data_IF_293588972000
#
_entry.id   IF_293588972000
#
_cell.length_a   1.000
_cell.length_b   1.000
_cell.length_c   1.000
_cell.angle_alpha   90.00
_cell.angle_beta   90.00
_cell.angle_gamma   90.00
#
_symmetry.space_group_name_H-M   'P 1'
#
loop_
_entity.id
_entity.type
_entity.pdbx_description
1 polymer ?
#
# COMPACT_ATOMS: atom_id res chain seq x y z
N UNK A 1 5.09 -27.23 4.69
CA UNK A 1 3.89 -27.01 6.26
C UNK A 1 2.89 -26.95 5.97
N UNK A 2 1.78 -27.36 6.46
CA UNK A 2 0.15 -28.09 6.79
C UNK A 2 -0.55 -27.02 7.29
N UNK A 3 -1.52 -26.56 6.31
CA UNK A 3 -2.20 -25.49 7.13
C UNK A 3 -3.47 -26.19 7.16
N UNK A 4 -4.45 -26.10 8.00
CA UNK A 4 -5.56 -25.99 8.13
C UNK A 4 -6.70 -25.19 6.62
N UNK A 5 -6.72 -25.94 5.62
CA UNK A 5 -7.13 -25.40 4.18
C UNK A 5 -8.60 -24.36 4.70
N UNK A 6 -8.50 -23.37 4.83
CA UNK A 6 -9.71 -22.13 4.72
C UNK A 6 -9.68 -21.49 3.16
N UNK A 7 -11.19 -21.11 2.70
CA UNK A 7 -11.00 -20.45 1.68
C UNK A 7 -11.92 -21.70 0.61
N UNK A 8 -11.54 -20.83 -1.00
CA UNK A 8 -12.05 -21.47 -1.71
C UNK A 8 -11.39 -21.62 -3.13
N UNK A 9 -11.09 -23.16 -3.64
CA UNK A 9 -10.28 -22.81 -5.49
C UNK A 9 -11.21 -22.65 -6.22
N UNK A 10 -10.66 -22.28 -7.37
CA UNK A 10 -11.61 -22.27 -8.93
C UNK A 10 -11.08 -23.54 -9.77
N UNK A 11 -11.70 -23.59 -10.76
CA UNK A 11 -10.97 -24.50 -11.53
C UNK A 11 -9.71 -24.71 -12.08
N UNK A 12 -9.21 -23.20 -12.30
CA UNK A 12 -7.59 -22.61 -12.32
C UNK A 12 -6.55 -22.84 -10.94
N UNK A 13 -7.07 -23.12 -10.11
CA UNK A 13 -6.59 -23.75 -8.93
C UNK A 13 -6.57 -21.65 -7.88
N UNK A 14 -6.89 -21.29 -8.38
CA UNK A 14 -7.03 -19.20 -7.92
C UNK A 14 -7.79 -19.82 -6.61
N UNK A 15 -7.32 -19.15 -5.85
CA UNK A 15 -7.68 -19.38 -4.39
C UNK A 15 -8.68 -17.75 -3.78
N UNK A 16 -9.67 -18.17 -3.55
CA UNK A 16 -10.31 -16.96 -2.43
C UNK A 16 -10.88 -17.22 -0.81
N UNK A 17 -11.11 -15.78 -0.32
CA UNK A 17 -11.55 -16.28 1.20
C UNK A 17 -12.79 -17.19 0.88
N UNK A 18 -13.49 -18.15 2.46
CA UNK A 18 -14.35 -18.13 2.25
C UNK A 18 -15.25 -17.24 2.20
N UNK A 19 -14.98 -16.47 3.14
CA UNK A 19 -16.26 -15.02 3.78
C UNK A 19 -15.80 -13.68 3.02
N UNK A 20 -17.10 -13.19 2.33
CA UNK A 20 -17.02 -11.75 1.53
C UNK A 20 -16.03 -10.78 2.39
N UNK A 21 -14.86 -9.85 1.87
CA UNK A 21 -14.78 -9.03 2.43
C UNK A 21 -14.97 -7.93 3.15
N UNK A 22 -15.36 -7.51 4.21
CA UNK A 22 -15.70 -6.37 5.70
C UNK A 22 -14.64 -5.47 5.43
N UNK A 23 -14.93 -4.05 5.66
CA UNK A 23 -14.87 -3.39 6.05
C UNK A 23 -14.07 -3.29 7.86
N UNK A 24 -13.04 -2.99 8.18
CA UNK A 24 -12.79 -2.46 9.88
C UNK A 24 -14.47 -1.56 9.96
N UNK A 25 -14.76 -1.99 11.20
CA UNK A 25 -15.93 -1.48 12.02
C UNK A 25 -15.77 -0.24 12.36
N UNK A 26 -15.45 0.99 11.05
CA UNK A 26 -15.12 2.49 11.72
C UNK A 26 -16.14 2.99 10.46
N UNK A 27 -16.65 4.24 11.22
CA UNK A 27 -17.63 5.06 10.80
C UNK A 27 -18.99 4.00 10.21
N UNK A 28 -19.34 3.06 10.97
CA UNK A 28 -20.40 2.62 10.91
C UNK A 28 -21.56 3.07 11.23
N UNK A 29 -22.89 3.12 10.71
CA UNK A 29 -24.54 2.92 11.42
C UNK A 29 -25.09 2.10 11.65
N UNK A 30 -26.03 1.56 12.61
CA UNK A 30 -25.37 2.39 13.73
C UNK A 30 -24.24 2.06 14.06
N UNK A 31 -23.64 3.07 15.42
CA UNK A 31 -22.11 3.21 15.71
C UNK A 31 -22.14 1.55 16.41
N UNK A 32 -21.37 0.90 16.64
CA UNK A 32 -20.70 -0.20 17.13
C UNK A 32 -19.31 -0.37 18.21
N UNK A 33 -19.73 0.23 18.94
CA UNK A 33 -18.15 0.81 20.20
C UNK A 33 -17.45 -0.49 20.03
N UNK A 34 -18.46 -1.66 20.23
CA UNK A 34 -17.54 -2.85 21.02
C UNK A 34 -16.73 -3.58 19.81
N UNK A 35 -17.23 -3.26 18.61
CA UNK A 35 -16.96 -4.49 17.41
C UNK A 35 -15.62 -3.20 17.16
N UNK A 36 -15.94 -1.99 17.12
CA UNK A 36 -14.59 -1.12 16.94
C UNK A 36 -13.32 -1.22 17.66
N UNK A 37 -13.73 -1.53 19.52
CA UNK A 37 -12.56 -1.57 20.19
C UNK A 37 -12.00 -3.02 20.11
N UNK A 38 -12.76 -3.76 19.59
CA UNK A 38 -12.38 -5.61 19.44
C UNK A 38 -11.55 -5.31 17.83
N UNK A 39 -11.80 -4.63 17.52
CA UNK A 39 -10.99 -4.27 16.08
C UNK A 39 -9.55 -3.83 16.70
N UNK A 40 -9.48 -2.87 16.98
CA UNK A 40 -8.10 -1.49 17.49
C UNK A 40 -7.32 -2.40 18.48
N UNK A 41 -8.00 -3.53 19.31
CA UNK A 41 -7.19 -4.27 20.24
C UNK A 41 -6.66 -5.62 19.84
N UNK A 42 -7.61 -5.94 18.88
CA UNK A 42 -7.84 -7.45 18.27
C UNK A 42 -6.89 -8.12 17.93
N UNK A 43 -7.06 -9.47 16.99
CA UNK A 43 -6.31 -10.11 16.04
C UNK A 43 -6.87 -10.81 15.27
N UNK A 44 -6.64 -10.57 13.50
CA UNK A 44 -6.55 -9.01 13.17
C UNK A 44 -6.83 -8.34 13.69
N UNK A 45 -6.50 -7.17 13.50
CA UNK A 45 -6.47 -5.83 13.98
C UNK A 45 -5.90 -4.32 13.82
N UNK A 46 -6.27 -3.17 14.31
CA UNK A 46 -5.66 -1.92 13.53
C UNK A 46 -4.30 -2.46 14.26
N UNK A 47 -3.80 -2.68 15.77
CA UNK A 47 -2.51 -2.31 15.79
C UNK A 47 -1.80 -3.82 15.57
N UNK A 48 -2.24 -5.08 15.97
CA UNK A 48 -1.44 -6.41 15.10
C UNK A 48 -2.84 -7.14 14.18
N UNK A 49 -1.53 -7.70 13.05
CA UNK A 49 -0.15 -8.37 13.92
C UNK A 49 0.89 -6.91 13.28
N UNK A 50 0.46 -6.49 12.31
CA UNK A 50 1.36 -5.11 11.36
C UNK A 50 1.00 -3.70 11.81
N UNK A 51 0.45 -3.21 12.62
CA UNK A 51 0.41 -2.29 12.74
C UNK A 51 1.48 -1.25 13.80
N UNK A 52 1.45 -2.25 14.74
CA UNK A 52 2.46 -1.80 15.86
C UNK A 52 4.09 -1.82 15.06
N UNK A 53 4.49 -3.06 14.48
CA UNK A 53 5.30 -3.24 13.54
C UNK A 53 5.62 -1.76 13.23
N UNK A 54 5.20 -1.11 12.24
CA UNK A 54 5.02 -0.11 10.81
C UNK A 54 5.39 1.24 11.97
N UNK A 55 4.67 1.38 13.17
CA UNK A 55 4.74 2.04 14.13
C UNK A 55 6.23 2.17 14.92
N UNK A 56 6.69 1.28 15.17
CA UNK A 56 8.09 1.42 16.04
C UNK A 56 9.19 1.17 14.93
N UNK A 57 9.22 0.83 13.59
CA UNK A 57 10.21 1.14 12.28
C UNK A 57 10.53 2.62 12.35
N UNK A 58 9.34 4.02 12.18
CA UNK A 58 9.80 5.27 12.20
C UNK A 58 10.92 5.86 13.55
N UNK A 59 10.29 4.82 14.72
CA UNK A 59 10.99 5.37 16.08
C UNK A 59 12.21 4.71 16.00
N UNK A 60 12.72 3.77 15.52
CA UNK A 60 13.88 3.66 15.25
C UNK A 60 15.08 4.19 14.08
N UNK A 61 14.27 4.13 13.15
CA UNK A 61 15.05 4.89 12.15
C UNK A 61 15.44 6.62 12.82
N UNK A 62 14.12 7.03 14.00
CA UNK A 62 14.56 8.40 13.85
C UNK A 62 16.07 8.26 14.57
N UNK A 63 15.98 7.55 16.03
CA UNK A 63 16.48 7.56 16.84
C UNK A 63 17.96 7.28 16.38
N UNK A 64 18.67 6.29 15.22
CA UNK A 64 19.46 5.40 15.09
C UNK A 64 19.94 5.58 13.59
N UNK A 65 18.70 5.91 12.87
CA UNK A 65 19.22 5.59 11.16
C UNK A 65 18.59 7.51 10.66
N UNK A 66 18.40 8.49 11.54
CA UNK A 66 18.43 9.36 11.27
C UNK A 66 19.60 10.68 11.05
N UNK A 67 20.37 11.37 10.90
CA UNK A 67 21.30 12.03 10.98
C UNK A 67 20.56 13.29 12.12
N UNK A 68 21.40 13.99 12.59
CA UNK A 68 21.33 14.79 13.63
C UNK A 68 20.53 16.40 13.26
N UNK A 69 19.58 16.60 13.65
CA UNK A 69 19.08 18.43 13.67
C UNK A 69 20.00 19.02 12.71
N UNK A 70 20.65 19.19 13.74
CA UNK A 70 22.41 19.97 12.93
C UNK A 70 23.18 19.46 11.74
N UNK A 71 23.42 18.67 11.32
CA UNK A 71 23.47 18.08 9.88
C UNK A 71 22.71 18.24 9.12
N UNK A 72 21.13 18.21 9.21
CA UNK A 72 20.31 18.03 8.13
C UNK A 72 20.13 19.59 7.55
N UNK A 73 20.81 20.76 8.82
CA UNK A 73 20.56 22.12 8.72
C UNK A 73 20.98 22.53 6.91
N UNK A 74 21.98 22.07 6.47
CA UNK A 74 22.24 22.50 5.41
C UNK A 74 22.57 21.04 4.85
N UNK A 75 22.04 20.97 3.08
CA UNK A 75 22.12 19.83 2.20
C UNK A 75 23.51 19.08 1.94
N UNK A 76 23.86 18.40 2.43
CA UNK A 76 25.11 17.56 2.03
C UNK A 76 24.98 15.95 1.65
N UNK A 77 25.90 16.10 0.51
CA UNK A 77 25.82 14.55 -0.35
C UNK A 77 25.93 13.47 0.52
N UNK A 78 26.96 13.25 1.85
CA UNK A 78 27.23 12.15 2.64
C UNK A 78 25.53 11.88 3.11
N UNK A 79 25.28 12.90 4.20
CA UNK A 79 23.73 12.20 4.90
C UNK A 79 22.62 12.23 4.08
N UNK A 80 22.66 13.15 2.56
CA UNK A 80 21.37 12.53 1.20
C UNK A 80 21.67 11.04 0.90
N UNK A 81 23.15 10.53 0.86
CA UNK A 81 23.75 8.97 0.21
C UNK A 81 23.09 8.05 0.81
N UNK A 82 23.03 8.72 2.87
CA UNK A 82 22.98 7.38 3.69
C UNK A 82 21.55 7.42 3.76
N UNK A 83 20.77 8.62 3.89
CA UNK A 83 19.00 8.38 3.70
C UNK A 83 18.83 7.37 2.47
N UNK A 84 19.21 7.49 0.98
CA UNK A 84 18.77 6.63 0.62
C UNK A 84 19.48 5.43 0.56
N UNK A 85 20.64 5.05 0.77
CA UNK A 85 21.16 3.65 0.87
C UNK A 85 20.18 2.98 1.93
N UNK A 86 19.65 4.02 3.29
CA UNK A 86 18.95 3.38 4.30
C UNK A 86 17.53 2.64 3.82
N UNK A 87 17.54 3.37 3.04
CA UNK A 87 15.74 3.40 2.64
C UNK A 87 16.00 1.94 1.29
N UNK A 88 16.40 2.07 0.36
CA UNK A 88 17.16 0.79 -0.50
C UNK A 88 17.58 -0.25 0.49
N UNK A 89 18.27 -0.13 1.47
CA UNK A 89 18.43 -1.44 2.50
C UNK A 89 17.30 -1.66 2.34
N UNK A 90 16.34 -0.92 3.56
CA UNK A 90 15.37 -1.16 4.02
C UNK A 90 14.03 -2.19 3.10
N UNK A 91 13.96 -1.12 1.83
CA UNK A 91 12.82 -2.50 0.84
C UNK A 91 13.37 -3.36 0.23
N UNK A 92 14.86 -3.39 0.25
CA UNK A 92 15.52 -4.85 -0.40
C UNK A 92 15.17 -5.70 0.70
N UNK A 93 15.37 -5.58 2.14
CA UNK A 93 15.40 -6.73 2.68
C UNK A 93 13.88 -6.82 3.26
N UNK A 94 13.18 -5.84 3.23
CA UNK A 94 11.38 -6.26 3.05
C UNK A 94 10.94 -6.89 2.13
N UNK A 95 10.69 -6.18 0.81
CA UNK A 95 10.35 -6.61 -0.05
C UNK A 95 10.71 -7.86 -0.46
N UNK A 96 12.84 -8.17 -0.57
CA UNK A 96 13.12 -8.77 -0.85
C UNK A 96 12.81 -10.19 -0.12
N UNK A 97 12.86 -10.15 1.17
CA UNK A 97 12.44 -11.46 1.70
C UNK A 97 11.46 -12.14 1.84
N UNK A 98 9.62 -11.40 1.61
CA UNK A 98 8.84 -11.48 1.25
C UNK A 98 8.96 -12.09 -0.11
N UNK A 99 9.46 -11.67 -1.50
CA UNK A 99 9.97 -12.01 -2.49
C UNK A 99 10.88 -14.00 -2.71
N UNK A 100 11.48 -13.83 -1.71
CA UNK A 100 12.54 -15.02 -1.66
C UNK A 100 11.84 -15.81 -0.58
N UNK A 101 10.38 -15.74 0.59
CA UNK A 101 9.81 -16.63 1.03
C UNK A 101 8.82 -17.35 -0.13
N UNK A 102 7.66 -16.33 -0.91
CA UNK A 102 6.89 -16.86 -1.64
C UNK A 102 7.30 -16.73 -3.52
N UNK A 103 8.07 -16.84 -3.71
CA UNK A 103 8.37 -16.53 -5.18
C UNK A 103 9.74 -17.33 -5.79
N UNK A 104 10.59 -17.58 -4.30
CA UNK A 104 11.95 -18.06 -4.87
C UNK A 104 12.03 -19.66 -4.11
N UNK A 105 11.54 -19.85 -2.68
CA UNK A 105 11.82 -20.77 -2.18
C UNK A 105 10.46 -21.33 -2.06
N UNK A 106 9.24 -20.60 -2.24
CA UNK A 106 8.36 -20.83 -2.66
C UNK A 106 7.94 -21.87 -1.33
N UNK A 107 7.88 -21.01 -0.19
CA UNK A 107 7.68 -21.95 1.02
C UNK A 107 6.87 -22.73 1.58
N UNK A 108 5.26 -21.74 0.97
CA UNK A 108 4.17 -22.28 1.41
C UNK A 108 3.23 -23.31 -0.05
N UNK A 109 4.14 -23.30 -1.15
CA UNK A 109 3.70 -23.75 -2.17
C UNK A 109 2.47 -22.36 -3.19
N UNK A 110 1.01 -23.12 -3.22
CA UNK A 110 0.35 -22.13 -3.83
C UNK A 110 -1.07 -22.12 -2.56
N UNK A 111 -0.82 -22.53 -1.29
CA UNK A 111 -1.72 -22.51 -0.48
C UNK A 111 -1.85 -20.45 -0.04
N UNK A 112 -2.99 -20.40 0.39
CA UNK A 112 -3.40 -19.04 0.22
C UNK A 112 -3.31 -18.33 -1.12
N UNK A 113 -2.83 -18.17 -2.21
CA UNK A 113 -2.16 -17.47 -3.54
C UNK A 113 -3.48 -16.68 -4.27
N UNK A 114 -3.44 -16.29 -4.19
CA UNK A 114 -4.72 -15.60 -5.01
C UNK A 114 -4.84 -16.10 -6.48
N UNK A 115 -3.80 -16.23 -7.22
CA UNK A 115 -4.01 -16.54 -8.96
C UNK A 115 -2.45 -17.64 -8.65
N UNK A 116 -3.23 -18.58 -9.50
CA UNK A 116 -2.16 -20.23 -9.31
C UNK A 116 -1.12 -19.81 -10.33
N UNK A 117 -1.11 -18.34 -11.31
CA UNK A 117 0.32 -18.43 -11.95
C UNK A 117 1.07 -17.78 -11.25
N UNK A 118 2.55 -17.87 -11.50
CA UNK A 118 3.71 -17.37 -11.27
C UNK A 118 3.82 -15.87 -11.88
N UNK A 119 4.85 -15.59 -11.40
CA UNK A 119 5.73 -13.83 -12.20
C UNK A 119 5.98 -14.20 -13.43
N UNK A 120 5.46 -13.40 -14.21
CA UNK A 120 5.63 -13.75 -15.23
C UNK A 120 7.33 -13.48 -16.13
N UNK A 121 7.13 -14.35 -16.79
CA UNK A 121 8.75 -14.41 -17.75
C UNK A 121 8.62 -14.58 -19.05
N UNK A 122 9.53 -14.19 -19.69
CA UNK A 122 9.49 -13.78 -21.60
C UNK A 122 7.79 -13.08 -21.75
N UNK A 123 7.67 -12.18 -20.84
CA UNK A 123 6.05 -11.09 -21.54
C UNK A 123 6.66 -10.09 -21.96
N UNK A 124 6.52 -9.56 -23.26
CA UNK A 124 6.64 -8.31 -23.58
C UNK A 124 6.15 -7.31 -22.91
N UNK A 125 4.99 -7.37 -22.25
CA UNK A 125 4.69 -6.60 -21.60
C UNK A 125 5.53 -5.87 -20.22
N UNK A 126 6.83 -6.56 -19.67
CA UNK A 126 7.82 -6.11 -18.91
C UNK A 126 8.61 -5.42 -19.11
N UNK A 127 9.65 -4.58 -18.82
CA UNK A 127 11.43 -4.41 -18.59
C UNK A 127 11.77 -5.72 -18.74
N UNK A 128 12.55 -5.95 -19.55
CA UNK A 128 13.59 -6.71 -19.46
C UNK A 128 12.74 -8.65 -19.93
N UNK A 129 11.68 -8.03 -20.05
CA UNK A 129 11.22 -9.35 -20.39
C UNK A 129 10.49 -10.25 -19.48
N UNK A 130 10.68 -9.71 -18.12
CA UNK A 130 10.66 -10.43 -16.96
C UNK A 130 9.93 -9.71 -15.86
N UNK A 131 8.83 -9.91 -15.05
CA UNK A 131 7.92 -9.03 -14.32
C UNK A 131 8.30 -8.76 -12.68
N UNK A 132 9.64 -9.62 -12.45
CA UNK A 132 10.53 -9.29 -11.04
C UNK A 132 11.60 -8.55 -11.34
N UNK A 133 11.93 -8.35 -12.74
CA UNK A 133 13.06 -7.31 -13.04
C UNK A 133 12.50 -6.13 -13.36
N UNK A 134 11.42 -6.08 -13.57
CA UNK A 134 10.77 -4.97 -14.47
C UNK A 134 9.88 -4.20 -13.08
N UNK A 135 9.23 -4.80 -11.89
CA UNK A 135 9.44 -4.58 -10.25
C UNK A 135 10.13 -3.74 -10.39
N UNK A 136 11.46 -4.56 -9.72
CA UNK A 136 12.41 -4.27 -9.06
C UNK A 136 13.10 -2.32 -9.48
N UNK A 137 13.55 -2.87 -10.92
CA UNK A 137 13.65 -1.48 -11.68
C UNK A 137 12.79 -0.46 -11.20
N UNK A 138 11.38 -0.30 -11.62
CA UNK A 138 10.65 0.74 -10.86
C UNK A 138 11.14 1.08 -9.70
N UNK A 139 10.54 0.33 -8.66
CA UNK A 139 11.24 0.35 -7.14
C UNK A 139 12.11 1.27 -6.43
N UNK A 140 13.51 0.68 -7.32
CA UNK A 140 14.70 0.87 -7.20
C UNK A 140 15.40 2.28 -7.52
N UNK A 141 14.80 2.61 -9.19
CA UNK A 141 15.03 3.67 -9.92
C UNK A 141 13.86 4.79 -10.02
N UNK A 142 12.62 4.39 -9.54
CA UNK A 142 11.37 5.27 -9.18
C UNK A 142 11.45 5.51 -8.06
N UNK A 143 10.47 4.56 -7.00
CA UNK A 143 10.16 4.98 -5.92
C UNK A 143 10.92 5.07 -5.01
N UNK A 144 12.17 4.36 -4.52
CA UNK A 144 12.78 4.78 -3.65
C UNK A 144 13.79 6.45 -3.46
N UNK A 145 14.17 6.56 -5.18
CA UNK A 145 15.36 8.35 -4.60
C UNK A 145 13.59 9.37 -4.61
N UNK A 146 12.35 8.84 -5.37
CA UNK A 146 11.77 10.15 -4.81
C UNK A 146 11.06 10.05 -3.47
N UNK A 147 11.12 8.93 -2.92
CA UNK A 147 11.08 8.35 -1.36
C UNK A 147 11.89 9.64 -0.62
N UNK A 148 13.44 9.50 -0.63
CA UNK A 148 14.49 9.75 -0.43
C UNK A 148 14.15 11.31 -0.08
N UNK A 149 14.03 11.80 -1.61
CA UNK A 149 13.99 13.30 -1.39
C UNK A 149 12.79 13.92 -1.08
N UNK A 150 11.87 13.44 -0.78
CA UNK A 150 10.43 13.67 0.12
C UNK A 150 10.97 13.86 1.78
N UNK A 151 11.37 12.63 1.93
CA UNK A 151 12.31 12.85 3.41
C UNK A 151 13.66 13.99 3.40
N UNK A 152 13.88 13.64 2.61
CA UNK A 152 15.42 14.60 2.84
C UNK A 152 14.79 16.15 3.14
N UNK A 153 14.23 16.52 2.13
CA UNK A 153 13.38 18.56 1.96
C UNK A 153 12.48 18.35 3.38
N UNK A 154 11.97 16.62 3.57
CA UNK A 154 10.99 17.54 4.73
C UNK A 154 11.71 17.51 6.29
N UNK A 155 12.90 16.33 6.34
CA UNK A 155 14.04 16.39 7.48
C UNK A 155 14.75 17.82 7.64
N UNK A 156 14.98 18.42 6.14
CA UNK A 156 15.82 19.63 6.62
C UNK A 156 14.75 20.77 6.40
N UNK A 157 13.75 20.77 6.26
CA UNK A 157 12.24 21.98 6.73
C UNK A 157 12.31 21.87 8.17
N UNK A 158 12.42 20.68 8.90
CA UNK A 158 12.08 20.43 10.38
C UNK A 158 13.28 21.06 11.01
N UNK A 159 14.54 20.44 10.38
CA UNK A 159 15.98 20.86 11.02
C UNK A 159 16.20 22.71 10.86
N UNK A 160 15.39 23.06 10.21
CA UNK A 160 15.54 25.05 10.00
C UNK A 160 14.55 25.30 10.26
N UNK A 161 13.18 24.72 11.21
CA UNK A 161 12.20 25.66 11.28
C UNK A 161 11.44 26.22 10.68
N UNK A 162 11.53 25.60 9.25
CA UNK A 162 10.70 25.71 8.50
C UNK A 162 9.30 25.54 8.27
N UNK A 163 8.99 24.57 8.80
CA UNK A 163 7.64 24.05 9.14
C UNK A 163 7.56 23.39 10.81
N UNK A 164 6.18 23.55 11.06
CA UNK A 164 5.89 23.71 12.58
C UNK A 164 6.04 21.99 13.35
N UNK A 165 7.41 22.00 14.05
CA UNK A 165 7.61 21.42 15.09
C UNK A 165 7.29 21.17 16.48
N UNK A 166 6.94 19.78 16.79
CA UNK A 166 6.14 19.63 17.92
C UNK A 166 6.77 18.30 19.06
N UNK A 167 7.12 18.68 19.78
CA UNK A 167 8.36 18.07 20.57
C UNK A 167 7.55 16.71 21.68
N UNK A 168 8.17 15.69 21.66
CA UNK A 168 7.01 14.38 22.67
C UNK A 168 7.00 14.74 23.80
N UNK A 169 8.24 15.25 24.68
CA UNK A 169 8.10 15.95 26.13
C UNK A 169 7.04 16.50 26.07
N UNK A 170 6.25 18.04 25.47
CA UNK A 170 5.92 18.85 25.67
C UNK A 170 4.39 18.43 25.11
N UNK A 171 4.21 17.22 24.52
CA UNK A 171 2.72 17.36 23.69
C UNK A 171 2.63 15.29 23.64
N UNK A 172 2.98 14.45 24.76
CA UNK A 172 2.78 13.53 24.55
C UNK A 172 1.76 12.80 24.04
N UNK A 173 0.50 13.01 24.37
CA UNK A 173 -0.74 12.79 24.11
C UNK A 173 -1.18 12.81 22.76
N UNK A 174 -0.67 14.19 22.15
CA UNK A 174 -1.23 14.68 20.56
C UNK A 174 -0.21 13.70 19.43
N UNK A 175 1.16 13.59 20.24
CA UNK A 175 1.81 13.14 19.28
C UNK A 175 1.51 11.22 19.37
N UNK A 176 1.28 10.57 19.94
CA UNK A 176 0.28 9.17 20.34
C UNK A 176 -0.78 9.33 19.72
N UNK A 177 -1.48 9.94 19.67
CA UNK A 177 -2.90 10.25 18.50
C UNK A 177 -2.45 10.75 17.36
N UNK A 178 -1.91 11.32 16.97
CA UNK A 178 -1.37 11.69 15.36
C UNK A 178 -0.65 10.33 14.97
N UNK A 179 0.24 9.64 15.78
CA UNK A 179 0.41 8.52 15.45
C UNK A 179 -0.87 7.33 14.92
N UNK A 180 -1.74 7.51 15.79
CA UNK A 180 -2.84 6.44 15.25
C UNK A 180 -3.45 7.16 13.99
N UNK A 181 -3.38 8.39 14.06
CA UNK A 181 -3.95 9.10 12.87
C UNK A 181 -3.73 8.74 11.28
N UNK A 182 -2.12 8.81 11.72
CA UNK A 182 -1.45 8.97 10.09
C UNK A 182 -1.98 7.61 8.97
N UNK A 183 -2.44 6.32 9.41
CA UNK A 183 -2.68 5.76 8.77
C UNK A 183 -3.95 5.68 8.00
N UNK A 184 -4.98 6.76 8.78
CA UNK A 184 -6.39 6.99 8.76
C UNK A 184 -5.90 8.02 6.88
N UNK A 185 -4.82 9.58 7.71
CA UNK A 185 -4.57 10.25 7.06
C UNK A 185 -4.09 9.92 5.00
N UNK A 186 -3.22 8.88 5.39
CA UNK A 186 -2.44 7.73 4.47
C UNK A 186 -3.50 6.93 3.51
N UNK A 187 -4.57 6.50 3.77
CA UNK A 187 -5.86 5.91 3.24
C UNK A 187 -6.76 7.37 2.64
N UNK A 188 -6.86 7.91 2.74
CA UNK A 188 -7.82 9.10 2.42
C UNK A 188 -6.89 9.55 1.07
N UNK A 189 -5.89 10.20 1.52
CA UNK A 189 -4.75 10.21 0.42
C UNK A 189 -4.76 9.76 -0.77
N UNK A 190 -4.22 8.19 -0.08
CA UNK A 190 -3.49 7.31 -1.10
C UNK A 190 -5.36 7.06 -2.04
N UNK A 191 -6.21 7.04 -1.62
CA UNK A 191 -7.77 6.86 -2.45
C UNK A 191 -7.91 7.62 -3.16
N UNK A 192 -7.64 9.14 -2.82
CA UNK A 192 -8.35 10.20 -3.86
C UNK A 192 -7.38 9.91 -4.89
N UNK A 193 -5.95 9.71 -4.73
CA UNK A 193 -5.05 9.68 -5.95
C UNK A 193 -4.89 8.85 -6.82
N UNK A 194 -5.60 7.03 -6.44
CA UNK A 194 -5.51 6.46 -7.27
C UNK A 194 -6.49 6.00 -7.57
N UNK A 195 -7.73 7.00 -7.39
CA UNK A 195 -9.27 6.88 -8.01
C UNK A 195 -8.58 8.08 -9.13
N UNK A 196 -7.76 9.08 -8.82
CA UNK A 196 -8.00 10.22 -10.23
C UNK A 196 -6.95 9.28 -11.15
N UNK A 197 -5.84 8.93 -10.50
CA UNK A 197 -4.55 7.60 -11.61
C UNK A 197 -5.53 6.86 -12.28
N UNK A 198 -6.88 6.07 -12.24
CA UNK A 198 -7.46 5.24 -12.72
C UNK A 198 -8.36 6.30 -13.67
N UNK A 199 -8.45 7.77 -13.92
CA UNK A 199 -8.91 8.42 -14.94
C UNK A 199 -8.10 7.96 -16.30
N UNK A 200 -9.40 7.66 -17.03
CA UNK A 200 -8.22 7.46 -18.43
C UNK A 200 -7.03 7.89 -19.07
N UNK A 201 -7.11 9.63 -19.28
CA UNK A 201 -5.83 9.47 -19.50
C UNK A 201 -4.74 9.58 -18.66
N UNK A 202 -4.72 10.04 -17.67
CA UNK A 202 -3.93 9.53 -16.17
C UNK A 202 -3.48 8.18 -16.52
N UNK A 203 -4.19 7.03 -16.73
CA UNK A 203 -4.30 5.73 -16.62
C UNK A 203 -3.41 5.17 -17.42
N UNK A 204 -3.63 5.61 -19.43
CA UNK A 204 -2.94 4.99 -19.59
C UNK A 204 -1.23 5.73 -19.97
N UNK A 205 -0.76 7.00 -19.19
CA UNK A 205 0.70 7.60 -19.39
C UNK A 205 1.33 7.01 -17.78
N UNK A 206 0.40 6.89 -16.86
CA UNK A 206 1.56 6.83 -15.65
C UNK A 206 0.88 5.54 -15.22
N UNK A 207 -0.45 5.38 -14.52
CA UNK A 207 -0.85 4.15 -13.65
C UNK A 207 -1.01 2.86 -14.48
N UNK A 208 -1.04 2.81 -15.45
CA UNK A 208 -0.53 1.55 -16.65
C UNK A 208 0.41 0.83 -16.01
N UNK A 209 1.55 1.19 -15.43
CA UNK A 209 3.07 0.67 -15.32
C UNK A 209 2.89 -0.29 -13.82
N UNK A 210 1.94 0.02 -12.91
CA UNK A 210 1.38 -0.22 -11.75
C UNK A 210 0.59 -1.78 -12.50
N UNK A 211 -0.40 -1.07 -12.90
CA UNK A 211 -1.62 -2.28 -13.81
C UNK A 211 -1.18 -3.70 -14.84
N UNK A 212 0.11 -3.00 -14.91
CA UNK A 212 0.71 -4.15 -15.95
C UNK A 212 0.95 -5.23 -14.80
N UNK A 213 0.74 -5.18 -13.31
CA UNK A 213 0.73 -6.37 -12.53
C UNK A 213 -0.37 -7.02 -11.96
N UNK A 214 -1.17 -7.25 -13.00
CA UNK A 214 -2.55 -8.15 -12.57
C UNK A 214 -2.39 -9.45 -11.26
N UNK A 215 -1.29 -9.92 -11.85
CA UNK A 215 -0.82 -10.90 -10.76
C UNK A 215 0.23 -10.53 -10.13
N UNK A 216 0.12 -9.61 -8.96
CA UNK A 216 0.82 -8.93 -8.24
C UNK A 216 2.09 -9.55 -7.50
N UNK A 217 3.22 -9.00 -7.03
CA UNK A 217 4.48 -9.48 -6.40
C UNK A 217 4.70 -8.53 -5.09
N UNK A 218 5.27 -9.09 -4.40
CA UNK A 218 5.97 -7.90 -3.41
C UNK A 218 6.74 -6.67 -3.84
N UNK A 219 7.44 -6.73 -4.61
CA UNK A 219 7.64 -5.84 -5.20
C UNK A 219 6.94 -4.65 -6.35
N UNK A 220 5.56 -5.48 -6.76
CA UNK A 220 4.88 -4.61 -7.47
C UNK A 220 3.99 -3.32 -6.89
N UNK A 221 3.86 -3.25 -5.87
CA UNK A 221 3.26 -2.54 -4.73
C UNK A 221 4.28 -0.83 -5.12
N UNK A 222 5.31 -1.31 -5.23
CA UNK A 222 6.10 -0.12 -5.46
C UNK A 222 6.38 0.21 -6.65
N UNK A 223 6.09 -0.90 -7.56
CA UNK A 223 6.40 -0.52 -9.13
C UNK A 223 5.65 0.64 -9.70
N UNK A 224 5.71 1.71 -9.91
CA UNK A 224 4.83 2.53 -10.63
C UNK A 224 5.87 3.63 -11.53
N UNK A 225 5.11 4.05 -12.10
CA UNK A 225 5.90 5.36 -12.62
C UNK A 225 6.31 6.06 -12.09
N UNK A 226 7.55 7.18 -12.53
CA UNK A 226 8.04 7.98 -11.22
C UNK A 226 7.25 9.50 -10.98
N UNK A 227 6.05 9.80 -11.95
CA UNK A 227 4.97 10.74 -11.84
C UNK A 227 4.23 10.37 -10.62
N UNK A 228 3.78 8.89 -10.93
CA UNK A 228 3.11 8.14 -9.90
C UNK A 228 3.60 8.04 -8.47
N UNK A 229 4.47 7.97 -8.62
CA UNK A 229 5.47 8.02 -7.29
C UNK A 229 5.45 9.31 -6.29
N UNK A 230 5.80 10.55 -7.31
CA UNK A 230 5.45 11.68 -6.66
C UNK A 230 4.02 11.98 -5.86
N UNK A 231 3.08 11.82 -6.88
CA UNK A 231 1.85 11.65 -5.99
C UNK A 231 1.67 10.67 -4.66
N UNK A 232 2.09 9.81 -4.79
CA UNK A 232 2.12 8.04 -3.92
C UNK A 232 2.61 8.84 -2.73
N UNK A 233 3.89 9.91 -2.69
CA UNK A 233 4.98 10.17 -1.51
C UNK A 233 4.72 11.50 -0.89
N UNK A 234 3.68 12.50 -2.18
CA UNK A 234 3.20 13.32 -1.07
C UNK A 234 2.16 13.48 -0.15
N UNK A 235 1.59 12.45 0.54
CA UNK A 235 1.00 12.49 1.42
C UNK A 235 2.06 13.04 3.16
N UNK A 236 3.02 12.96 3.02
CA UNK A 236 4.21 13.04 4.12
C UNK A 236 3.69 14.84 3.99
N UNK A 237 3.18 15.81 2.92
CA UNK A 237 3.33 17.24 3.26
C UNK A 237 1.89 17.60 3.88
N UNK A 238 1.23 17.12 4.47
CA UNK A 238 0.29 17.00 5.37
C UNK A 238 1.07 17.50 6.49
N UNK A 239 2.38 16.87 6.69
CA UNK A 239 3.33 17.14 8.25
C UNK A 239 3.62 18.29 7.88
N UNK A 240 4.07 19.66 7.08
CA UNK A 240 4.32 20.75 6.33
C UNK A 240 3.66 21.83 7.21
N UNK A 241 2.28 21.40 7.35
CA UNK A 241 1.30 22.64 7.79
C UNK A 241 0.74 21.87 9.25
N UNK A 242 0.47 20.68 9.61
CA UNK A 242 -0.07 19.85 10.68
C UNK A 242 0.86 19.44 11.45
N UNK A 243 1.09 20.84 12.35
CA UNK A 243 2.29 20.34 13.88
C UNK A 243 2.87 19.01 13.92
N UNK A 244 3.68 18.61 13.71
CA UNK A 244 4.26 17.28 13.80
C UNK A 244 5.43 16.98 14.10
N UNK A 245 6.10 15.56 14.83
CA UNK A 245 7.28 15.42 15.65
C UNK A 245 7.86 14.54 14.31
N UNK A 246 8.88 14.83 13.63
CA UNK A 246 9.34 14.21 12.54
C UNK A 246 9.65 12.70 12.85
N UNK A 247 9.21 12.24 13.32
CA UNK A 247 8.50 10.39 13.60
C UNK A 247 7.27 10.41 12.64
N UNK A 248 6.62 10.91 13.23
CA UNK A 248 5.43 11.15 12.44
C UNK A 248 5.82 10.82 10.98
N UNK A 249 6.16 11.95 10.26
CA UNK A 249 6.68 12.22 8.85
C UNK A 249 7.06 11.05 8.38
N UNK A 250 8.36 10.66 9.30
CA UNK A 250 8.73 9.25 8.98
C UNK A 250 7.80 7.79 9.18
N UNK A 251 7.22 8.37 9.80
CA UNK A 251 5.71 7.19 9.62
C UNK A 251 5.07 7.17 9.06
N UNK A 252 4.79 8.04 8.11
CA UNK A 252 3.47 8.42 6.87
C UNK A 252 4.78 7.48 5.75
N UNK A 253 5.85 7.97 5.64
CA UNK A 253 6.75 7.39 4.62
C UNK A 253 7.01 5.94 4.79
N UNK A 254 7.28 5.44 6.02
CA UNK A 254 7.63 4.19 6.14
C UNK A 254 6.67 3.49 6.10
N UNK A 255 5.13 3.68 6.45
CA UNK A 255 3.78 3.17 6.26
C UNK A 255 3.72 3.20 4.67
N UNK A 256 4.28 3.89 3.95
CA UNK A 256 3.56 4.01 2.81
C UNK A 256 4.98 3.53 1.98
N UNK A 257 6.18 2.70 2.47
CA UNK A 257 6.64 2.27 1.78
C UNK A 257 6.97 0.52 2.07
N UNK A 258 6.19 0.31 3.44
CA UNK A 258 6.42 -1.23 3.84
C UNK A 258 4.63 -1.66 3.66
N UNK A 259 3.48 -1.10 3.94
CA UNK A 259 2.30 -2.07 3.72
C UNK A 259 2.15 -2.50 2.10
N UNK A 260 2.34 -2.19 1.08
CA UNK A 260 2.40 -2.27 0.01
C UNK A 260 2.89 -3.66 -0.31
N UNK A 261 4.09 -3.90 0.13
CA UNK A 261 4.49 -5.50 -0.20
C UNK A 261 3.69 -6.68 0.69
N UNK A 262 3.13 -6.72 2.02
CA UNK A 262 2.18 -7.48 2.26
C UNK A 262 0.52 -7.27 1.65
N UNK A 263 0.48 -6.62 1.25
CA UNK A 263 -0.51 -5.89 0.31
C UNK A 263 -0.68 -6.74 -1.28
N UNK A 264 0.66 -6.59 -1.54
CA UNK A 264 0.80 -6.97 -3.12
C UNK A 264 1.55 -8.37 -3.20
N UNK A 265 1.68 -9.35 -1.75
CA UNK A 265 2.35 -10.76 -1.99
C UNK A 265 1.46 -11.64 -3.08
N UNK A 266 0.17 -11.35 -3.01
CA UNK A 266 0.02 -12.55 -3.78
C UNK A 266 -0.99 -13.80 -3.29
N UNK A 267 -0.83 -13.70 -1.97
CA UNK A 267 -1.01 -14.33 -0.96
C UNK A 267 -1.99 -13.93 0.75
N UNK A 268 -2.92 -14.44 0.91
CA UNK A 268 -3.89 -13.77 1.75
C UNK A 268 -3.08 -13.86 3.17
N UNK A 269 -2.40 -14.91 3.58
CA UNK A 269 -1.83 -15.09 4.50
C UNK A 269 0.25 -15.94 3.97
N UNK A 270 0.72 -15.31 5.11
CA UNK A 270 2.49 -15.46 5.42
C UNK A 270 2.39 -16.99 6.30
N UNK A 271 2.47 -18.07 6.09
CA UNK A 271 2.69 -18.93 6.68
C UNK A 271 4.28 -19.54 7.39
N UNK A 272 4.40 -19.13 8.84
CA UNK A 272 5.33 -19.12 9.81
C UNK A 272 6.04 -20.52 10.14
N UNK A 273 4.63 -21.04 10.15
CA UNK A 273 5.29 -22.88 11.16
C UNK A 273 3.79 -23.26 10.71
N UNK A 274 3.20 -24.52 11.10
CA UNK A 274 2.67 -25.50 10.79
C UNK A 274 1.64 -25.14 11.62
N UNK A 275 0.44 -24.40 10.65
CA UNK A 275 -0.89 -24.16 11.76
C UNK A 275 -0.67 -22.40 12.14
N UNK A 276 0.66 -21.86 11.95
CA UNK A 276 0.67 -19.91 12.29
C UNK A 276 0.46 -19.59 11.01
N UNK A 277 -0.24 -18.94 10.35
CA UNK A 277 -0.67 -18.28 9.61
C UNK A 277 -1.14 -16.75 9.79
N UNK A 278 -0.57 -16.03 9.29
CA UNK A 278 -0.46 -14.39 9.30
C UNK A 278 -1.30 -13.55 8.70
N UNK A 279 -2.26 -13.26 8.34
CA UNK A 279 -3.15 -12.19 7.25
C UNK A 279 -2.35 -10.86 6.59
N UNK A 280 -2.33 -10.43 5.47
CA UNK A 280 -1.72 -9.92 4.99
C UNK A 280 -2.50 -9.03 4.48
N UNK A 281 -3.85 -9.08 4.39
CA UNK A 281 -5.19 -7.89 4.05
C UNK A 281 -4.84 -8.37 2.03
N UNK A 282 -4.05 -8.90 1.22
CA UNK A 282 -3.58 -8.92 -0.27
C UNK A 282 -4.97 -9.04 -0.75
N UNK A 283 -6.29 -9.28 0.03
CA UNK A 283 -7.32 -9.75 -1.22
C UNK A 283 -8.38 -8.47 -2.00
N UNK A 284 -7.78 -8.16 -1.08
CA UNK A 284 -8.94 -6.27 -1.37
C UNK A 284 -8.07 -5.55 -2.73
N UNK A 285 -6.37 -5.73 -2.95
CA UNK A 285 -6.03 -5.09 -3.46
C UNK A 285 -5.99 -5.95 -4.47
N UNK A 286 -6.02 -7.46 -4.58
CA UNK A 286 -5.85 -8.67 -5.52
C UNK A 286 -7.46 -7.98 -6.40
N UNK A 287 -8.34 -7.89 -5.69
CA UNK A 287 -9.20 -7.73 -6.69
C UNK A 287 -9.31 -6.35 -7.49
N UNK A 288 -8.67 -5.75 -6.81
CA UNK A 288 -8.04 -4.26 -7.73
C UNK A 288 -7.63 -4.18 -8.67
N UNK A 289 -6.80 -5.12 -8.68
CA UNK A 289 -5.58 -5.41 -9.56
C UNK A 289 -6.34 -6.61 -10.90
N UNK A 290 -7.37 -7.26 -10.17
CA UNK A 290 -8.18 -8.42 -11.22
C UNK A 290 -8.95 -7.09 -12.21
N UNK A 291 -9.65 -6.68 -11.27
CA UNK A 291 -10.79 -5.82 -12.38
C UNK A 291 -10.61 -4.24 -12.47
N UNK A 292 -9.67 -3.64 -11.77
CA UNK A 292 -9.15 -2.38 -12.28
C UNK A 292 -10.35 -1.42 -11.49
N UNK A 293 -11.86 -1.47 -12.09
CA UNK A 293 -12.78 -0.63 -11.63
C UNK A 293 -13.49 -0.75 -10.05
N UNK A 294 -12.68 -1.18 -8.83
CA UNK A 294 -12.96 -1.64 -8.27
C UNK A 294 -11.96 -0.93 -6.68
N UNK A 295 -12.60 -0.91 -5.73
CA UNK A 295 -11.24 -1.12 -4.64
C UNK A 295 -9.83 -0.18 -4.58
N UNK A 296 -10.59 1.22 -4.71
CA UNK A 296 -9.37 1.89 -4.97
C UNK A 296 -8.79 2.56 -3.49
N UNK A 297 -9.35 2.00 -2.00
CA UNK A 297 -8.46 2.09 -1.05
C UNK A 297 -7.70 1.53 -0.52
N UNK A 298 -6.71 2.14 0.20
CA UNK A 298 -5.16 1.17 0.61
C UNK A 298 -5.25 0.26 1.25
N UNK A 299 -6.83 -0.34 2.27
CA UNK A 299 -6.09 -1.86 2.67
C UNK A 299 -7.99 -1.87 3.06
N UNK A 300 -8.53 -1.13 2.71
CA UNK A 300 -9.82 -1.24 3.52
C UNK A 300 -10.39 -1.00 4.99
N UNK A 301 -9.42 -0.04 5.31
CA UNK A 301 -9.63 1.15 6.31
C UNK A 301 -10.59 1.55 6.47
N UNK A 302 -10.98 2.43 5.77
CA UNK A 302 -12.08 3.25 5.68
C UNK A 302 -13.10 2.60 4.62
N UNK A 303 -14.18 2.98 4.64
CA UNK A 303 -15.12 2.43 3.56
C UNK A 303 -15.66 3.82 2.75
N UNK A 304 -14.01 4.10 1.84
CA UNK A 304 -14.33 4.90 0.78
C UNK A 304 -15.05 4.52 -0.29
N UNK A 305 -15.07 3.04 -0.95
CA UNK A 305 -15.58 2.68 -1.75
C UNK A 305 -16.54 2.37 -1.47
N UNK A 306 -16.98 2.06 -0.25
CA UNK A 306 -18.11 1.41 -0.13
C UNK A 306 -19.44 3.35 -0.23
N UNK A 307 -18.65 4.26 0.12
CA UNK A 307 -19.48 5.24 0.15
C UNK A 307 -19.82 6.03 -1.43
N UNK A 308 -18.67 5.74 -2.07
CA UNK A 308 -18.69 6.21 -3.36
C UNK A 308 -18.71 4.95 -4.47
N UNK A 309 -19.37 3.80 -4.36
CA UNK A 309 -19.65 3.30 -5.21
C UNK A 309 -19.24 1.87 -5.82
N UNK A 310 -17.67 2.23 -5.49
CA UNK A 310 -16.89 0.95 -6.06
C UNK A 310 -16.32 -0.07 -4.83
N UNK A 311 -16.50 -0.48 -4.09
CA UNK A 311 -16.52 -1.80 -3.76
C UNK A 311 -16.97 -3.01 -4.06
N UNK A 312 -16.03 -3.84 -4.15
CA UNK A 312 -15.45 -5.33 -4.58
C UNK A 312 -15.33 -5.96 -3.50
N UNK A 313 -16.55 -6.70 -2.61
CA UNK A 313 -16.00 -7.89 -1.50
C UNK A 313 -15.96 -9.24 -1.98
N UNK A 314 -16.01 -9.47 -3.19
CA UNK A 314 -15.71 -10.95 -3.99
C UNK A 314 -17.52 -12.01 -4.53
N UNK A 315 -18.17 -11.05 -4.24
CA UNK A 315 -19.46 -11.59 -4.15
C UNK A 315 -19.74 -11.78 -6.04
N UNK A 316 -20.82 -12.54 -6.13
CA UNK A 316 -21.39 -12.21 -7.51
C UNK A 316 -22.32 -10.75 -7.49
N UNK A 317 -22.95 -10.43 -6.62
CA UNK A 317 -23.71 -9.48 -6.25
C UNK A 317 -22.88 -8.24 -6.90
N UNK A 318 -21.71 -8.11 -6.06
CA UNK A 318 -20.72 -7.09 -6.01
C UNK A 318 -19.78 -7.41 -7.72
N UNK A 319 -19.58 -8.17 -8.33
CA UNK A 319 -19.24 -7.60 -9.38
C UNK A 319 -20.55 -7.90 -10.61
N UNK A 320 -22.01 -8.33 -10.51
CA UNK A 320 -22.53 -7.90 -11.30
C UNK A 320 -23.13 -6.35 -11.25
N UNK A 321 -22.98 -5.49 -9.91
CA UNK A 321 -22.78 -4.54 -10.25
C UNK A 321 -21.86 -3.04 -10.52
N UNK A 322 -20.56 -4.12 -10.75
CA UNK A 322 -19.46 -3.47 -11.48
C UNK A 322 -19.60 -3.74 -13.29
N UNK A 323 -20.24 -4.39 -13.27
CA UNK A 323 -20.42 -4.88 -14.74
C UNK A 323 -21.51 -3.86 -15.48
N UNK A 324 -22.21 -3.58 -14.87
CA UNK A 324 -23.33 -2.47 -14.99
C UNK A 324 -23.06 -1.34 -15.65
N UNK A 325 -22.01 -0.96 -14.25
CA UNK A 325 -21.08 0.36 -14.52
C UNK A 325 -20.35 0.38 -15.70
N UNK A 326 -19.18 -0.74 -16.04
CA UNK A 326 -19.01 -0.47 -16.96
C UNK A 326 -19.37 -0.62 -18.43
N UNK A 327 -20.75 -1.59 -18.65
CA UNK A 327 -21.67 -1.56 -19.80
C UNK A 327 -22.44 0.11 -19.79
N UNK A 328 -23.34 0.54 -18.63
CA UNK A 328 -23.08 1.43 -18.22
C UNK A 328 -22.42 2.90 -19.57
N UNK A 329 -21.17 3.32 -18.38
CA UNK A 329 -20.21 3.67 -19.37
C UNK A 329 -19.69 3.76 -20.70
N UNK A 330 -19.83 2.53 -21.10
CA UNK A 330 -19.23 2.23 -22.39
C UNK A 330 -20.57 2.80 -23.32
N UNK A 331 -21.75 2.48 -22.81
CA UNK A 331 -23.36 3.20 -23.66
C UNK A 331 -22.88 4.75 -23.80
N UNK A 332 -22.71 5.25 -22.49
CA UNK A 332 -22.64 6.78 -22.96
C UNK A 332 -21.22 7.20 -23.52
N UNK A 333 -20.73 6.80 -23.39
CA UNK A 333 -19.44 6.76 -24.57
C UNK A 333 -19.32 6.66 -25.79
N UNK A 334 -20.34 5.84 -26.33
CA UNK A 334 -20.57 5.45 -27.63
C UNK A 334 -21.74 6.24 -28.13
N UNK A 335 -22.63 7.36 -27.17
CA UNK A 335 -23.50 7.83 -27.42
C UNK A 335 -22.70 9.00 -27.96
N UNK A 336 -21.95 9.62 -26.94
CA UNK A 336 -21.08 10.59 -27.53
C UNK A 336 -20.47 10.73 -28.60
N UNK A 337 -19.87 9.68 -28.83
CA UNK A 337 -19.09 9.51 -29.92
C UNK A 337 -20.12 9.45 -31.23
N UNK A 338 -21.28 9.27 -31.26
CA UNK A 338 -22.59 9.20 -32.48
C UNK A 338 -22.67 10.18 -32.00
N UNK A 339 -22.95 11.47 -31.19
CA UNK A 339 -23.33 12.99 -31.44
C UNK A 339 -22.62 13.78 -31.59
N UNK A 340 -21.29 13.45 -32.34
CA UNK A 340 -20.12 14.36 -32.82
C UNK A 340 -19.85 14.10 -34.50
N UNK A 341 -20.34 12.84 -34.98
CA UNK A 341 -20.70 12.62 -36.41
C UNK A 341 -21.95 13.82 -36.66
#
# INVERSE_FOLDING_TARGET
METKFEGRRNKRGDWAPAEPLSYAPILEWPPRPAAFLKWVFGYPGFFLPWGVFYMVVPIFVWLYLTPSLETMQTFGAGWIAFIFLRNLAMILLWAGGWHLWFYVKQAQGTDWKHSNRWLARDNPLYLFRNQTLDNLFWTVIGAIPVWTAYEVVTLWLFANGHIPYVSFDEHPVYFIVLMCFVPVIRDIHYYVLHRISHWGPIYKHIHYVHHNNVNVGPFSGLSMHPVENLWYWSGILVHWVLPSHPIQALFHLHHAALTPTPSHSGFERVVLADGVGVKTGDYFHYLHHKYFECNYGGDGMLPLDRWFGTFHDGTDDAQRRMDERFLARAAQKAAAESGRS
#
